data_IF_926593877228
#
_entry.id   IF_926593877228
#
_cell.length_a   1.000
_cell.length_b   1.000
_cell.length_c   1.000
_cell.angle_alpha   90.00
_cell.angle_beta   90.00
_cell.angle_gamma   90.00
#
_symmetry.space_group_name_H-M   'P 1'
#
loop_
_entity.id
_entity.type
_entity.pdbx_description
1 polymer ?
#
# COMPACT_ATOMS: atom_id res chain seq x y z
N UNK A 1 16.81 -19.91 -15.23
CA UNK A 1 17.48 -20.98 -14.38
C UNK A 1 16.45 -22.26 -14.59
N UNK A 2 15.20 -22.10 -14.83
CA UNK A 2 14.47 -23.54 -14.64
C UNK A 2 14.51 -23.97 -16.06
N UNK A 3 14.87 -23.21 -17.18
CA UNK A 3 14.89 -23.64 -18.46
C UNK A 3 16.55 -24.35 -18.77
N UNK A 4 17.44 -24.34 -17.72
CA UNK A 4 18.72 -25.05 -18.02
C UNK A 4 18.30 -26.19 -17.71
N UNK A 5 17.25 -26.56 -16.13
CA UNK A 5 16.98 -27.84 -15.70
C UNK A 5 16.47 -28.75 -16.48
N UNK A 6 15.70 -28.08 -17.28
CA UNK A 6 14.89 -28.95 -18.11
C UNK A 6 15.82 -30.23 -19.10
N UNK A 7 17.00 -29.33 -19.50
CA UNK A 7 18.11 -29.96 -20.66
C UNK A 7 18.76 -30.73 -19.49
N UNK A 8 18.43 -30.84 -18.59
CA UNK A 8 19.43 -32.10 -17.67
C UNK A 8 18.93 -33.12 -17.24
N UNK A 9 19.25 -34.64 -18.12
CA UNK A 9 18.62 -35.81 -17.24
C UNK A 9 18.80 -36.06 -15.70
N UNK A 10 17.66 -35.84 -15.11
CA UNK A 10 18.06 -35.85 -13.36
C UNK A 10 19.05 -37.54 -13.30
N UNK A 11 19.42 -37.72 -12.14
CA UNK A 11 19.89 -39.04 -11.85
C UNK A 11 18.99 -39.81 -10.89
N UNK A 12 18.63 -40.72 -10.55
CA UNK A 12 17.52 -41.18 -9.53
C UNK A 12 17.42 -40.72 -8.00
N UNK A 13 18.84 -40.65 -7.67
CA UNK A 13 19.03 -40.04 -6.67
C UNK A 13 18.17 -38.64 -6.80
N UNK A 14 18.80 -37.35 -7.49
CA UNK A 14 17.93 -36.44 -7.45
C UNK A 14 16.55 -36.45 -7.80
N UNK A 15 15.81 -37.39 -8.31
CA UNK A 15 14.08 -37.43 -8.48
C UNK A 15 13.90 -37.87 -7.36
N UNK A 16 14.77 -38.10 -5.72
CA UNK A 16 13.90 -38.30 -4.74
C UNK A 16 13.34 -36.93 -4.27
N UNK A 17 12.19 -36.84 -3.89
CA UNK A 17 11.75 -35.73 -3.59
C UNK A 17 11.77 -36.03 -1.76
N UNK A 18 12.15 -34.36 -1.54
CA UNK A 18 12.59 -33.91 -0.03
C UNK A 18 11.49 -33.86 0.66
N UNK A 19 10.90 -34.33 1.56
CA UNK A 19 9.91 -34.58 2.22
C UNK A 19 10.11 -33.33 3.59
N UNK A 20 9.61 -32.00 3.86
CA UNK A 20 10.34 -31.41 4.79
C UNK A 20 8.79 -31.82 6.15
N UNK A 21 9.32 -32.18 6.92
CA UNK A 21 8.29 -32.30 8.50
C UNK A 21 6.74 -31.38 8.35
N UNK A 22 5.75 -31.23 9.06
CA UNK A 22 4.35 -30.88 9.08
C UNK A 22 5.31 -29.33 10.62
N UNK A 23 5.72 -30.21 11.44
CA UNK A 23 6.11 -29.50 12.78
C UNK A 23 6.93 -28.17 12.26
N UNK A 24 8.11 -28.54 10.75
CA UNK A 24 8.99 -27.42 11.17
C UNK A 24 8.47 -26.52 10.13
N UNK A 25 7.42 -26.49 9.48
CA UNK A 25 6.62 -25.95 8.83
C UNK A 25 5.62 -25.20 9.69
N UNK A 26 4.69 -25.76 10.77
CA UNK A 26 3.63 -25.10 11.57
C UNK A 26 4.47 -23.99 12.36
N UNK A 27 6.14 -24.08 13.05
CA UNK A 27 6.67 -23.36 13.61
C UNK A 27 7.23 -22.02 12.89
N UNK A 28 7.70 -22.05 11.54
CA UNK A 28 7.68 -20.85 10.45
C UNK A 28 6.66 -20.29 10.48
N UNK A 29 5.33 -20.88 10.10
CA UNK A 29 4.29 -19.99 10.01
C UNK A 29 3.62 -18.88 11.36
N UNK A 30 3.77 -19.41 12.51
CA UNK A 30 3.59 -18.57 13.49
C UNK A 30 4.62 -17.48 13.28
N UNK A 31 5.93 -17.54 13.29
CA UNK A 31 7.12 -16.19 12.95
C UNK A 31 6.76 -15.81 11.44
N UNK A 32 6.04 -16.29 10.45
CA UNK A 32 5.93 -15.91 9.36
C UNK A 32 4.83 -14.44 9.60
N UNK A 33 3.88 -14.36 10.51
CA UNK A 33 2.99 -13.81 10.74
C UNK A 33 3.52 -12.54 11.27
N UNK A 34 4.87 -12.55 11.96
CA UNK A 34 5.42 -11.24 12.56
C UNK A 34 6.49 -10.68 11.40
N UNK A 35 6.19 -10.82 10.00
CA UNK A 35 6.93 -10.33 9.05
C UNK A 35 6.62 -9.61 7.64
N UNK A 36 7.00 -8.52 7.43
CA UNK A 36 6.45 -7.66 6.05
C UNK A 36 7.65 -8.26 5.01
N UNK A 37 7.51 -8.13 3.67
CA UNK A 37 8.41 -8.24 2.43
C UNK A 37 7.84 -6.60 2.57
N UNK A 38 9.00 -5.96 1.49
CA UNK A 38 9.01 -4.98 0.98
C UNK A 38 9.78 -4.18 0.50
N UNK A 39 9.30 -3.53 -0.69
CA UNK A 39 10.85 -2.87 -2.00
C UNK A 39 10.49 -1.51 -1.83
N UNK A 40 11.31 -0.69 -2.51
CA UNK A 40 11.14 0.51 -3.18
C UNK A 40 10.78 0.50 -4.61
N UNK A 41 10.12 1.51 -4.68
CA UNK A 41 8.96 1.59 -6.03
C UNK A 41 9.90 2.20 -7.21
N UNK A 42 11.08 1.42 -7.96
CA UNK A 42 12.61 1.91 -8.61
C UNK A 42 12.52 1.45 -9.30
N UNK A 43 12.81 1.27 -10.74
CA UNK A 43 13.76 0.55 -11.79
C UNK A 43 15.28 0.83 -11.75
N UNK A 44 15.89 2.07 -11.11
CA UNK A 44 16.97 2.27 -10.90
C UNK A 44 18.07 1.78 -9.19
N UNK A 45 19.37 2.16 -9.98
CA UNK A 45 20.05 1.54 -8.39
C UNK A 45 19.77 2.44 -7.63
N UNK A 46 20.22 2.27 -6.24
CA UNK A 46 19.57 2.92 -5.01
C UNK A 46 20.72 2.39 -4.04
N UNK A 47 21.02 3.44 -3.13
CA UNK A 47 21.58 3.22 -2.22
C UNK A 47 21.42 2.27 -1.14
N UNK A 48 21.32 0.60 -0.70
CA UNK A 48 20.42 -0.28 -0.11
C UNK A 48 20.62 0.00 1.11
N UNK A 49 21.86 0.50 1.90
CA UNK A 49 22.04 0.67 3.31
C UNK A 49 21.54 1.88 3.96
N UNK A 50 21.84 2.70 3.06
CA UNK A 50 21.22 3.99 3.48
C UNK A 50 19.40 3.84 3.33
N UNK A 51 19.06 3.13 2.35
CA UNK A 51 17.44 2.48 2.50
C UNK A 51 17.10 1.87 3.70
N UNK A 52 18.31 0.99 4.08
CA UNK A 52 17.79 0.01 5.09
C UNK A 52 17.99 0.70 6.41
N UNK A 53 19.13 1.53 6.78
CA UNK A 53 19.47 2.37 7.79
C UNK A 53 17.95 3.34 8.07
N UNK A 54 17.73 3.71 7.30
CA UNK A 54 16.17 5.29 7.29
C UNK A 54 15.01 4.02 7.29
N UNK A 55 14.89 3.10 6.80
CA UNK A 55 13.95 2.68 6.93
C UNK A 55 13.83 1.53 8.19
N UNK A 56 14.99 1.25 9.21
CA UNK A 56 14.98 1.24 10.52
C UNK A 56 15.00 2.22 11.65
N UNK A 57 14.76 3.49 11.13
CA UNK A 57 14.89 4.84 11.85
C UNK A 57 13.66 5.19 11.89
N UNK A 58 12.72 4.97 10.52
CA UNK A 58 11.21 5.47 10.41
C UNK A 58 10.67 4.38 11.34
N UNK A 59 10.72 3.08 10.85
CA UNK A 59 9.87 2.04 11.98
C UNK A 59 10.27 2.19 13.14
N UNK A 60 11.07 2.94 13.84
CA UNK A 60 11.33 2.59 15.26
C UNK A 60 10.33 2.80 16.11
N UNK A 61 9.88 1.48 16.76
CA UNK A 61 8.79 1.50 17.76
C UNK A 61 9.46 0.93 19.41
N UNK A 62 8.74 0.47 20.20
CA UNK A 62 9.02 0.12 21.38
C UNK A 62 10.44 -1.05 21.61
N UNK A 63 10.37 -1.75 19.95
CA UNK A 63 11.44 -2.92 19.83
C UNK A 63 11.83 -2.81 18.14
N UNK A 64 12.88 -3.42 18.67
CA UNK A 64 13.65 -3.02 17.23
C UNK A 64 13.49 -4.19 15.86
N UNK A 65 13.07 -3.60 14.88
CA UNK A 65 12.74 -3.98 13.71
C UNK A 65 14.13 -4.55 13.24
N UNK A 66 14.11 -5.81 12.33
CA UNK A 66 15.48 -6.60 11.97
C UNK A 66 14.89 -6.64 10.83
N UNK A 67 16.15 -6.01 9.81
CA UNK A 67 16.16 -6.27 7.73
C UNK A 67 16.32 -6.86 7.33
N UNK A 68 16.43 -7.66 6.61
CA UNK A 68 17.03 -8.70 5.99
C UNK A 68 17.39 -8.41 4.37
N UNK A 69 18.01 -8.52 3.80
CA UNK A 69 17.89 -8.37 2.05
C UNK A 69 17.58 -9.71 1.68
N UNK A 70 16.70 -10.28 0.91
CA UNK A 70 15.78 -11.24 0.41
C UNK A 70 16.85 -11.36 -1.02
N UNK A 71 16.73 -10.73 -1.85
CA UNK A 71 17.16 -10.40 -3.11
C UNK A 71 17.14 -8.96 -3.34
N UNK A 72 17.49 -8.66 -4.67
CA UNK A 72 17.53 -7.43 -5.45
C UNK A 72 16.80 -6.49 -5.25
N UNK A 73 16.58 -5.48 -4.51
CA UNK A 73 15.63 -4.60 -4.33
C UNK A 73 14.01 -5.50 -3.53
N UNK A 74 14.35 -6.32 -2.55
CA UNK A 74 13.31 -6.99 -1.47
C UNK A 74 14.37 -6.96 -0.36
N UNK A 75 13.33 -7.08 0.55
CA UNK A 75 13.62 -6.99 1.67
C UNK A 75 12.70 -7.78 2.82
N UNK A 76 12.93 -8.27 3.74
CA UNK A 76 12.04 -8.56 4.77
C UNK A 76 12.51 -7.86 5.96
N UNK A 77 11.45 -7.49 6.48
CA UNK A 77 11.43 -6.81 7.90
C UNK A 77 10.80 -7.73 9.02
N UNK A 78 11.75 -8.60 10.17
CA UNK A 78 10.83 -8.92 11.19
C UNK A 78 10.91 -8.19 12.46
N UNK A 79 9.31 -8.53 12.44
CA UNK A 79 8.91 -7.89 13.63
C UNK A 79 8.74 -8.89 15.40
N UNK A 80 8.68 -7.86 16.17
CA UNK A 80 8.91 -8.92 17.58
C UNK A 80 7.11 -8.71 18.07
N UNK A 81 6.43 -7.91 17.39
CA UNK A 81 5.04 -8.12 18.15
C UNK A 81 3.82 -7.43 16.44
N UNK A 82 2.97 -8.21 16.63
CA UNK A 82 1.85 -7.35 15.63
C UNK A 82 1.58 -6.38 15.83
N UNK A 83 1.19 -5.55 16.84
CA UNK A 83 0.90 -4.30 17.04
C UNK A 83 2.00 -3.48 16.51
N UNK A 84 3.64 -4.11 16.53
CA UNK A 84 3.71 -2.82 15.96
C UNK A 84 4.30 -3.08 14.17
N UNK A 85 4.22 -4.21 14.12
CA UNK A 85 3.49 -4.36 12.68
C UNK A 85 2.53 -4.04 11.78
N UNK A 86 1.41 -4.02 12.87
CA UNK A 86 -0.03 -3.15 12.38
C UNK A 86 -0.12 -1.88 12.76
N UNK A 87 0.84 -1.49 13.51
CA UNK A 87 1.28 0.51 13.18
C UNK A 87 2.20 0.94 11.88
N UNK A 88 3.29 -0.24 11.54
CA UNK A 88 3.48 0.21 10.43
C UNK A 88 2.87 0.56 9.06
N UNK A 89 1.95 -0.81 9.34
CA UNK A 89 0.98 -0.82 7.85
C UNK A 89 -0.24 0.13 7.62
N UNK A 90 -0.83 1.33 8.99
CA UNK A 90 -1.68 1.72 9.51
C UNK A 90 -0.49 3.18 9.08
N UNK A 91 0.30 3.33 9.20
CA UNK A 91 0.94 4.67 9.21
C UNK A 91 1.21 4.84 7.41
N UNK A 92 1.06 3.85 6.64
CA UNK A 92 1.51 3.68 5.18
C UNK A 92 0.99 4.54 4.98
N UNK A 93 1.28 5.15 3.03
CA UNK A 93 2.34 4.77 2.50
C UNK A 93 3.42 5.34 2.96
N UNK A 94 4.65 4.65 3.20
CA UNK A 94 6.06 5.01 3.66
C UNK A 94 7.19 5.40 2.09
N UNK A 95 7.67 6.36 2.17
CA UNK A 95 8.77 7.12 1.02
C UNK A 95 9.65 7.02 1.40
N UNK A 96 10.82 6.39 0.40
CA UNK A 96 12.45 7.11 0.41
C UNK A 96 12.64 7.52 -0.65
N UNK A 97 13.76 8.25 -0.39
CA UNK A 97 13.93 9.84 -1.74
C UNK A 97 12.79 9.86 -2.77
N UNK A 98 11.68 10.38 -1.52
CA UNK A 98 10.46 10.63 -2.67
C UNK A 98 9.91 9.22 -3.98
N UNK A 99 10.47 8.35 -3.71
CA UNK A 99 9.87 7.30 -3.89
C UNK A 99 8.75 6.37 -3.26
N UNK A 100 8.13 5.52 -3.46
CA UNK A 100 7.02 4.29 -2.45
C UNK A 100 7.80 3.63 -1.85
N UNK A 101 7.51 3.19 -0.96
CA UNK A 101 7.85 1.70 -0.18
C UNK A 101 6.85 1.10 0.15
N UNK A 102 6.69 0.26 -0.84
CA UNK A 102 5.83 -0.95 -1.22
C UNK A 102 5.71 -1.98 -0.02
N UNK A 103 4.72 -2.44 0.63
CA UNK A 103 4.59 -3.23 1.87
C UNK A 103 3.59 -4.41 1.31
N UNK A 104 4.17 -5.68 1.74
CA UNK A 104 3.53 -7.08 1.49
C UNK A 104 3.04 -7.76 2.82
N UNK A 105 2.51 -8.16 3.42
CA UNK A 105 2.48 -8.89 4.55
C UNK A 105 3.24 -10.50 3.99
N UNK A 106 4.25 -10.84 4.86
CA UNK A 106 4.61 -12.17 3.87
C UNK A 106 3.74 -14.06 4.32
N UNK A 107 3.91 -14.33 3.42
CA UNK A 107 3.08 -15.40 3.40
C UNK A 107 4.10 -16.71 2.96
N UNK A 108 4.09 -17.54 3.61
CA UNK A 108 5.13 -18.97 3.24
C UNK A 108 5.20 -19.19 1.96
N UNK A 109 3.65 -19.58 2.08
CA UNK A 109 3.54 -20.12 0.45
C UNK A 109 3.84 -19.89 -1.09
N UNK A 110 4.23 -18.31 -0.66
CA UNK A 110 4.63 -17.86 -2.20
C UNK A 110 6.18 -17.45 -2.13
N UNK A 111 6.76 -18.30 -3.19
CA UNK A 111 8.50 -17.98 -3.77
C UNK A 111 9.07 -16.34 -3.43
N UNK A 112 10.07 -16.18 -3.28
CA UNK A 112 10.82 -15.15 -3.31
C UNK A 112 10.23 -14.50 -5.02
N UNK A 113 10.26 -14.76 -5.45
CA UNK A 113 10.37 -14.90 -7.11
C UNK A 113 9.29 -14.38 -7.53
N UNK A 114 8.52 -15.30 -6.63
CA UNK A 114 6.82 -14.71 -7.50
C UNK A 114 6.21 -13.51 -6.35
N UNK A 115 6.91 -13.19 -5.80
CA UNK A 115 6.56 -11.97 -5.13
C UNK A 115 5.79 -10.70 -5.66
N UNK A 116 4.90 -10.40 -5.92
CA UNK A 116 4.01 -9.22 -6.96
C UNK A 116 3.44 -8.05 -5.83
N UNK A 117 3.97 -6.39 -6.42
CA UNK A 117 3.52 -5.58 -5.42
C UNK A 117 2.93 -4.93 -6.53
N UNK A 118 1.14 -5.44 -6.19
CA UNK A 118 0.70 -4.57 -7.24
C UNK A 118 -0.74 -3.34 -6.86
N UNK A 119 -0.33 -3.11 -5.45
CA UNK A 119 -0.90 -2.86 -4.11
C UNK A 119 -0.52 -1.83 -3.19
N UNK A 120 -0.78 -0.40 -3.10
CA UNK A 120 -0.36 0.10 -1.98
C UNK A 120 -1.63 0.95 -1.19
N UNK A 121 -1.49 0.93 0.34
CA UNK A 121 -2.52 1.61 0.89
C UNK A 121 -2.46 2.96 0.99
N UNK A 122 -3.50 4.00 0.99
CA UNK A 122 -3.52 5.36 0.71
C UNK A 122 -4.52 5.94 1.88
N UNK A 123 -4.63 7.10 2.54
CA UNK A 123 -5.74 7.37 2.65
C UNK A 123 -5.96 8.68 1.21
N UNK A 124 -7.37 8.51 1.57
CA UNK A 124 -8.04 9.64 0.26
C UNK A 124 -9.02 10.35 1.15
N UNK A 125 -9.16 11.61 0.73
CA UNK A 125 -9.82 12.49 0.65
C UNK A 125 -10.94 12.33 -0.57
N UNK A 126 -12.10 12.45 -0.03
CA UNK A 126 -13.30 12.59 -1.07
C UNK A 126 -14.45 13.36 -0.84
N UNK A 127 -13.83 14.84 -1.69
CA UNK A 127 -14.55 15.93 -1.46
C UNK A 127 -16.32 15.73 -2.45
N UNK A 128 -16.73 16.76 -2.11
CA UNK A 128 -18.26 17.50 -3.19
C UNK A 128 -19.04 15.78 -2.71
N UNK A 129 -19.15 15.09 -1.80
CA UNK A 129 -20.50 14.50 -1.19
C UNK A 129 -20.99 14.67 -0.65
N UNK A 130 -22.58 14.52 -1.18
CA UNK A 130 -23.72 14.53 -0.39
C UNK A 130 -23.63 14.12 1.23
N UNK A 131 -24.14 15.34 1.68
CA UNK A 131 -24.23 14.88 3.74
C UNK A 131 -24.86 14.00 3.86
N UNK A 132 -26.46 13.40 3.05
CA UNK A 132 -27.28 12.15 3.46
C UNK A 132 -26.51 10.98 2.97
N UNK A 133 -25.31 11.20 2.20
CA UNK A 133 -24.68 9.85 1.12
C UNK A 133 -23.52 9.53 1.75
N UNK A 134 -22.94 10.50 3.09
CA UNK A 134 -21.29 10.50 3.54
C UNK A 134 -21.53 9.08 4.31
N UNK A 135 -22.76 8.22 4.80
CA UNK A 135 -22.85 7.38 5.44
C UNK A 135 -22.89 6.14 4.65
N UNK A 136 -23.18 6.21 3.54
CA UNK A 136 -23.62 5.04 2.52
C UNK A 136 -22.33 5.27 1.51
N UNK A 137 -20.97 6.00 1.73
CA UNK A 137 -20.07 5.56 0.51
C UNK A 137 -19.10 4.54 0.73
N UNK A 138 -19.42 3.76 1.31
CA UNK A 138 -19.08 2.10 0.81
C UNK A 138 -18.83 2.13 -0.52
N UNK A 139 -19.74 2.29 -1.34
CA UNK A 139 -19.93 1.92 -3.16
C UNK A 139 -19.03 3.05 -3.89
N UNK A 140 -19.11 4.19 -3.14
CA UNK A 140 -18.28 5.10 -3.72
C UNK A 140 -16.34 4.70 -4.23
N UNK A 141 -16.11 3.80 -2.72
CA UNK A 141 -15.00 3.61 -1.98
C UNK A 141 -14.38 2.00 -3.24
N UNK A 142 -15.35 1.49 -3.36
CA UNK A 142 -14.85 0.24 -3.86
C UNK A 142 -14.33 0.26 -5.58
N UNK A 143 -14.79 1.93 -6.11
CA UNK A 143 -14.17 2.10 -7.67
C UNK A 143 -12.71 2.57 -7.34
N UNK A 144 -12.41 2.69 -6.41
CA UNK A 144 -10.93 3.13 -6.72
C UNK A 144 -9.86 1.97 -6.12
N UNK A 145 -10.58 1.43 -5.42
CA UNK A 145 -9.59 0.12 -5.00
C UNK A 145 -10.22 -0.80 -3.79
N UNK A 146 -9.94 -1.56 -2.72
CA UNK A 146 -10.62 -2.24 -1.84
C UNK A 146 -10.72 -0.95 -0.30
N UNK A 147 -11.93 -0.77 -0.21
CA UNK A 147 -12.09 0.21 1.08
C UNK A 147 -11.45 -0.59 2.49
N UNK A 148 -10.61 0.01 3.09
CA UNK A 148 -10.61 -0.50 4.78
C UNK A 148 -11.12 -0.09 5.90
N UNK A 149 -10.79 1.38 6.01
CA UNK A 149 -11.61 1.84 6.70
C UNK A 149 -11.66 3.28 6.71
N UNK A 150 -12.91 3.52 7.25
CA UNK A 150 -13.64 5.35 7.08
C UNK A 150 -13.13 5.64 8.20
N UNK A 151 -12.31 6.94 8.24
CA UNK A 151 -12.36 8.41 9.55
C UNK A 151 -13.63 9.03 9.55
N UNK A 152 -14.36 7.97 10.21
CA UNK A 152 -15.71 8.88 11.00
C UNK A 152 -15.44 9.31 12.33
N UNK A 153 -16.14 10.63 12.84
CA UNK A 153 -16.58 10.84 13.99
C UNK A 153 -17.02 9.89 14.96
N UNK A 154 -16.53 9.65 16.35
CA UNK A 154 -17.10 8.88 17.56
C UNK A 154 -18.59 8.43 17.27
N UNK A 155 -19.17 9.71 17.15
CA UNK A 155 -21.11 10.00 16.37
C UNK A 155 -21.15 9.38 15.58
N UNK A 156 -20.32 7.94 14.45
CA UNK A 156 -20.59 7.34 13.46
C UNK A 156 -21.14 8.82 12.19
N UNK A 157 -21.13 9.83 12.29
CA UNK A 157 -21.17 10.26 11.29
C UNK A 157 -20.35 11.56 10.67
N UNK A 158 -19.60 10.86 9.56
CA UNK A 158 -18.28 11.80 8.47
C UNK A 158 -18.79 12.95 8.09
N UNK A 159 -19.06 13.67 9.41
CA UNK A 159 -19.48 15.09 8.83
C UNK A 159 -17.88 16.13 8.64
N UNK A 160 -17.89 16.65 7.46
CA UNK A 160 -16.84 17.95 7.34
C UNK A 160 -16.68 17.85 5.83
N UNK A 161 -15.64 18.81 5.50
CA UNK A 161 -15.54 19.36 4.04
C UNK A 161 -15.31 18.09 3.08
N UNK A 162 -15.04 17.12 3.65
CA UNK A 162 -14.45 15.78 2.74
C UNK A 162 -14.69 14.70 3.89
N UNK A 163 -14.63 13.38 3.05
CA UNK A 163 -14.81 11.88 3.77
C UNK A 163 -12.85 11.69 3.76
N UNK A 164 -12.92 10.87 4.60
CA UNK A 164 -11.18 10.38 4.43
C UNK A 164 -11.77 8.75 5.18
N UNK A 165 -11.11 8.26 4.25
CA UNK A 165 -11.19 6.76 3.71
C UNK A 165 -9.75 5.90 3.49
N UNK A 166 -9.10 4.89 4.17
CA UNK A 166 -8.30 4.49 4.03
C UNK A 166 -8.99 2.87 2.82
N UNK A 167 -7.48 3.16 1.86
CA UNK A 167 -8.32 2.17 0.81
C UNK A 167 -6.74 1.73 0.22
N UNK A 168 -6.80 0.62 -0.47
CA UNK A 168 -5.59 -0.09 -0.53
C UNK A 168 -6.15 -0.16 -2.37
N UNK A 169 -4.57 0.80 -3.08
CA UNK A 169 -5.02 1.33 -4.05
C UNK A 169 -4.02 0.35 -5.37
N UNK A 170 -4.58 -0.11 -6.17
CA UNK A 170 -3.51 -0.73 -7.71
C UNK A 170 -3.10 0.36 -8.14
N UNK A 171 -1.30 0.35 -7.82
CA UNK A 171 -0.62 1.31 -8.32
C UNK A 171 -0.70 1.37 -9.52
N UNK A 172 -0.79 -0.14 -10.69
CA UNK A 172 -0.42 -0.53 -11.68
C UNK A 172 -1.14 0.45 -12.69
N UNK A 173 -2.29 0.97 -12.21
CA UNK A 173 -3.12 1.98 -12.87
C UNK A 173 -2.89 3.20 -12.94
N UNK A 174 -3.74 4.15 -13.55
CA UNK A 174 -3.68 5.48 -13.55
C UNK A 174 -4.47 5.81 -12.34
N UNK A 175 -4.07 7.02 -11.31
CA UNK A 175 -5.09 6.99 -9.87
C UNK A 175 -6.33 7.92 -10.42
N UNK A 176 -7.38 7.51 -10.22
CA UNK A 176 -8.77 8.34 -10.11
C UNK A 176 -8.79 9.70 -9.71
N UNK A 177 -9.05 10.08 -10.17
CA UNK A 177 -9.06 11.91 -10.18
C UNK A 177 -10.63 12.45 -9.66
N UNK A 178 -11.62 11.52 -10.24
CA UNK A 178 -13.06 11.76 -10.28
C UNK A 178 -13.58 10.44 -10.34
N UNK A 179 -15.02 10.86 -10.08
CA UNK A 179 -16.17 9.73 -10.36
C UNK A 179 -17.68 10.67 -10.41
N UNK A 180 -18.48 10.46 -11.42
CA UNK A 180 -19.70 10.67 -11.13
C UNK A 180 -20.43 9.68 -10.60
N UNK A 181 -21.14 10.41 -9.56
CA UNK A 181 -22.22 9.36 -8.71
C UNK A 181 -23.51 9.86 -9.08
N UNK A 182 -24.42 9.07 -9.38
CA UNK A 182 -25.90 9.04 -8.56
C UNK A 182 -26.32 8.72 -7.14
N UNK A 183 -27.09 9.04 -6.80
CA UNK A 183 -27.83 8.92 -5.43
C UNK A 183 -29.18 9.13 -5.63
N UNK A 184 -29.99 8.02 -5.27
CA UNK A 184 -31.32 7.79 -5.70
C UNK A 184 -32.37 9.18 -5.13
N UNK A 185 -33.21 10.11 -5.81
CA UNK A 185 -33.75 10.56 -5.25
C UNK A 185 -32.96 12.21 -5.40
N UNK A 186 -31.27 12.00 -6.23
CA UNK A 186 -30.77 13.37 -6.54
C UNK A 186 -30.25 13.53 -7.80
N UNK A 187 -29.63 14.56 -8.19
CA UNK A 187 -29.30 14.66 -9.27
C UNK A 187 -28.13 13.97 -9.60
N UNK A 188 -27.45 13.70 -10.41
CA UNK A 188 -25.82 12.99 -10.84
C UNK A 188 -24.99 14.35 -10.34
N UNK A 189 -24.00 14.04 -9.52
CA UNK A 189 -22.88 15.12 -9.31
C UNK A 189 -21.20 14.34 -9.65
N UNK A 190 -20.69 15.42 -9.57
CA UNK A 190 -19.29 14.76 -9.40
C UNK A 190 -18.70 14.59 -8.14
N UNK A 191 -17.93 13.66 -7.98
CA UNK A 191 -16.90 13.53 -6.45
C UNK A 191 -15.60 13.72 -7.17
N UNK A 192 -14.84 14.68 -5.95
CA UNK A 192 -13.23 14.82 -6.24
C UNK A 192 -12.40 13.47 -5.22
N UNK A 193 -10.98 13.13 -5.92
CA UNK A 193 -10.38 12.43 -5.10
C UNK A 193 -8.65 13.28 -4.80
N UNK A 194 -8.48 13.33 -3.51
CA UNK A 194 -7.20 13.49 -3.19
C UNK A 194 -6.26 12.57 -2.17
N UNK A 195 -5.62 12.23 -2.57
CA UNK A 195 -4.70 11.27 -1.45
C UNK A 195 -3.87 12.29 -0.81
N UNK A 196 -3.79 11.61 0.25
CA UNK A 196 -2.39 11.85 1.64
C UNK A 196 -0.92 11.19 1.18
N UNK A 197 -0.21 11.76 1.17
CA UNK A 197 1.21 11.94 1.20
C UNK A 197 1.50 10.72 -0.29
N UNK A 198 0.99 11.81 -1.37
CA UNK A 198 1.23 10.95 -2.13
C UNK A 198 2.25 11.71 -3.34
N UNK A 199 3.19 10.67 -3.30
CA UNK A 199 4.68 10.96 -3.93
C UNK A 199 4.49 11.22 -5.53
N UNK A 200 5.98 10.97 -5.67
CA UNK A 200 5.90 11.73 -7.48
C UNK A 200 5.56 10.86 -8.35
N UNK A 201 4.51 11.44 -9.15
CA UNK A 201 3.79 10.38 -10.39
C UNK A 201 3.75 11.05 -11.60
N UNK A 202 3.73 10.53 -12.39
CA UNK A 202 3.77 11.30 -13.91
C UNK A 202 2.56 11.91 -14.43
N UNK A 203 2.39 12.94 -14.40
CA UNK A 203 1.40 14.10 -14.67
C UNK A 203 0.43 13.16 -16.10
N UNK A 204 1.71 12.80 -16.92
CA UNK A 204 0.44 12.65 -18.26
C UNK A 204 -0.11 11.12 -17.92
N UNK A 205 0.10 10.01 -17.49
CA UNK A 205 -0.64 9.10 -16.86
C UNK A 205 -1.45 8.63 -15.84
N UNK A 206 -0.38 9.45 -14.82
CA UNK A 206 -1.15 9.20 -13.56
C UNK A 206 -0.74 7.98 -12.70
N UNK A 207 0.11 6.93 -13.09
CA UNK A 207 0.72 5.99 -12.52
C UNK A 207 1.88 6.12 -11.80
N UNK A 208 1.42 6.09 -10.53
CA UNK A 208 2.95 5.97 -9.20
C UNK A 208 4.00 4.84 -10.04
N UNK A 209 5.24 5.75 -9.65
CA UNK A 209 6.64 5.38 -9.54
C UNK A 209 7.05 5.19 -10.83
N UNK A 210 6.52 5.85 -11.94
CA UNK A 210 6.37 6.00 -13.60
C UNK A 210 7.53 6.67 -14.02
N UNK A 211 8.12 6.72 -14.69
CA UNK A 211 9.58 7.79 -14.74
C UNK A 211 8.86 7.86 -16.67
N UNK A 212 9.08 9.44 -17.03
CA UNK A 212 8.36 9.54 -18.26
C UNK A 212 9.28 9.35 -19.58
N UNK A 213 10.34 8.35 -19.56
CA UNK A 213 11.05 7.96 -20.02
C UNK A 213 10.99 6.36 -20.62
N UNK A 214 10.02 5.73 -19.48
CA UNK A 214 9.23 4.28 -19.69
C UNK A 214 7.58 4.36 -19.88
N UNK A 215 7.33 6.16 -20.12
CA UNK A 215 5.91 5.91 -20.07
C UNK A 215 5.82 5.24 -21.61
N UNK A 216 4.81 4.12 -21.56
CA UNK A 216 4.83 3.83 -23.57
C UNK A 216 3.50 4.91 -24.27
N UNK A 217 2.47 5.41 -22.78
CA UNK A 217 1.92 6.76 -23.49
C UNK A 217 2.74 7.78 -23.86
N UNK A 218 4.04 7.96 -23.14
CA UNK A 218 4.59 9.17 -23.35
C UNK A 218 4.74 9.30 -25.07
N UNK A 219 5.35 7.96 -26.02
CA UNK A 219 5.43 7.83 -26.98
C UNK A 219 4.53 8.10 -27.85
N UNK A 220 3.19 8.02 -27.58
CA UNK A 220 2.06 8.75 -29.05
C UNK A 220 1.66 9.99 -28.78
N UNK A 221 2.49 10.72 -28.19
CA UNK A 221 2.31 12.62 -28.27
C UNK A 221 3.24 13.15 -28.69
N UNK A 222 3.30 13.13 -29.68
CA UNK A 222 4.83 14.39 -30.30
C UNK A 222 4.47 15.70 -30.05
N UNK A 223 5.36 16.37 -29.79
CA UNK A 223 5.55 17.36 -29.83
C UNK A 223 4.23 18.42 -29.79
N UNK A 224 3.44 19.07 -29.29
CA UNK A 224 2.73 20.32 -28.43
C UNK A 224 3.37 20.79 -27.16
N UNK A 225 4.54 21.97 -27.36
CA UNK A 225 5.01 22.34 -25.91
C UNK A 225 4.02 23.07 -25.34
N UNK A 226 2.75 23.01 -25.19
CA UNK A 226 1.92 23.89 -23.85
C UNK A 226 2.01 22.91 -22.56
N UNK A 227 2.18 23.23 -21.74
CA UNK A 227 2.29 22.75 -20.63
C UNK A 227 0.92 22.56 -19.75
N UNK A 228 -0.47 22.76 -20.93
CA UNK A 228 -1.61 23.23 -20.28
C UNK A 228 -2.82 21.51 -20.74
N UNK A 229 -2.03 20.27 -21.09
CA UNK A 229 -2.61 19.50 -21.64
C UNK A 229 -1.86 18.14 -20.53
N UNK A 230 -1.66 18.27 -18.98
CA UNK A 230 -1.53 17.67 -18.23
C UNK A 230 -2.79 17.33 -17.58
N UNK A 231 -3.51 15.91 -17.96
CA UNK A 231 -4.56 15.33 -16.93
C UNK A 231 -4.40 14.89 -15.89
N UNK A 232 -3.06 15.07 -14.97
CA UNK A 232 -3.27 14.90 -13.82
C UNK A 232 -2.17 15.85 -13.11
N UNK A 233 -1.95 16.28 -12.22
CA UNK A 233 -1.21 17.57 -11.25
C UNK A 233 -1.45 17.05 -9.74
N UNK A 234 -0.82 18.71 -9.64
CA UNK A 234 -0.61 18.67 -7.86
C UNK A 234 -1.43 18.84 -7.09
N UNK A 235 -2.83 19.02 -7.92
CA UNK A 235 -3.73 19.16 -6.98
C UNK A 235 -4.61 17.83 -6.28
N UNK A 236 -3.60 16.87 -6.84
CA UNK A 236 -4.32 14.93 -6.29
C UNK A 236 -3.75 15.32 -4.91
N UNK A 237 -2.87 15.75 -4.86
CA UNK A 237 -1.92 16.22 -3.30
C UNK A 237 -2.79 16.87 -2.67
N UNK A 238 -2.65 16.05 -1.52
CA UNK A 238 -3.24 17.10 -0.02
C UNK A 238 -2.21 17.83 0.81
N UNK A 239 -2.63 18.99 0.35
CA UNK A 239 -1.84 20.19 1.19
C UNK A 239 -1.62 20.01 2.94
N UNK A 240 -0.66 19.84 3.02
CA UNK A 240 -0.61 19.76 4.30
C UNK A 240 -1.34 20.26 5.46
N UNK A 241 -2.36 19.62 5.86
CA UNK A 241 -2.55 19.93 7.32
C UNK A 241 -1.99 19.26 8.52
N UNK A 242 -1.67 20.05 9.41
CA UNK A 242 -1.36 19.23 10.43
C UNK A 242 -1.96 18.43 11.33
N UNK A 243 -1.41 16.66 10.77
CA UNK A 243 -2.92 15.96 11.54
C UNK A 243 -2.46 15.90 12.86
N UNK A 244 -3.55 16.57 13.66
CA UNK A 244 -3.91 16.31 15.34
C UNK A 244 -3.16 15.01 15.50
N UNK A 245 -2.63 15.38 16.10
CA UNK A 245 -2.21 13.75 16.98
C UNK A 245 -3.30 13.23 17.58
N UNK A 246 -4.08 14.04 18.13
CA UNK A 246 -5.17 13.61 19.54
C UNK A 246 -5.71 12.21 18.46
N UNK A 247 -6.38 12.47 17.44
CA UNK A 247 -6.82 11.33 16.72
C UNK A 247 -6.36 9.81 16.85
N UNK A 248 -4.71 9.61 17.19
CA UNK A 248 -4.15 8.57 17.14
C UNK A 248 -4.66 7.33 18.50
N UNK A 249 -5.40 7.59 19.36
CA UNK A 249 -5.79 6.84 20.83
C UNK A 249 -6.67 5.95 20.50
N UNK A 250 -7.32 6.22 19.17
CA UNK A 250 -8.86 5.71 19.09
C UNK A 250 -8.57 4.22 18.88
N UNK A 251 -7.56 4.04 18.24
CA UNK A 251 -7.33 2.55 17.78
C UNK A 251 -6.55 1.14 19.09
N UNK A 252 -6.63 2.20 20.28
CA UNK A 252 -5.72 1.06 20.95
C UNK A 252 -7.28 0.97 21.42
N UNK A 253 -8.22 0.54 21.83
CA UNK A 253 -9.48 -0.01 22.73
C UNK A 253 -10.05 -1.12 21.73
N UNK A 254 -9.90 -1.32 20.66
CA UNK A 254 -10.79 -1.91 19.72
C UNK A 254 -9.99 -3.41 19.41
N UNK A 255 -8.92 -4.04 19.88
CA UNK A 255 -7.88 -5.03 20.18
C UNK A 255 -8.18 -5.78 21.49
N UNK A 256 -8.63 -4.85 22.40
CA UNK A 256 -8.06 -5.48 24.01
C UNK A 256 -9.35 -6.16 24.98
N UNK A 257 -10.45 -6.74 23.84
CA UNK A 257 -11.26 -7.08 25.15
C UNK A 257 -12.23 -8.26 24.12
N UNK A 258 -11.33 -9.04 24.04
CA UNK A 258 -12.07 -10.65 23.83
C UNK A 258 -11.26 -11.24 24.56
N UNK A 259 -11.22 -11.67 25.70
CA UNK A 259 -10.62 -13.15 26.56
C UNK A 259 -11.17 -12.64 27.69
N UNK A 260 -12.31 -12.81 28.46
CA UNK A 260 -12.00 -13.09 29.81
C UNK A 260 -13.52 -13.20 29.90
N UNK A 261 -14.43 -13.88 29.60
CA UNK A 261 -16.09 -14.39 30.52
C UNK A 261 -15.93 -15.96 29.51
N UNK A 262 -15.17 -16.93 30.57
CA UNK A 262 -16.04 -18.42 30.75
C UNK A 262 -15.37 -19.45 31.86
N UNK A 263 -15.90 -18.93 32.95
CA UNK A 263 -15.76 -19.89 34.24
C UNK A 263 -17.09 -19.90 34.30
#
# INVERSE_FOLDING_TARGET
MEELWKKFTLSEEEKCVLSVKSQDVARSKEQDQLNLLFKLQTNMDFNKEAFKSTIQQLWRGPQRVTIKEVRNNLFLAIFETNEHMNDILDKSPWSFDKRLVLLKRFTSDVSSENVTFQQSLFWIRVFNIPIKSMNSTVGITNEIGVPLLVDAAKSGLAWGTFLRIRVDVDITKPLIRSKMIHIEGMEKGWVYFKYERLLIYYYRCGILGHQVRVCHKAKKVCISSEEDDYQFGSWLHVVGTKINRERNSYNKSKYGEAEDDIS
#
